data_IF_004197835976
#
_entry.id   IF_004197835976
#
_cell.length_a   1.000
_cell.length_b   1.000
_cell.length_c   1.000
_cell.angle_alpha   90.00
_cell.angle_beta   90.00
_cell.angle_gamma   90.00
#
_symmetry.space_group_name_H-M   'P 1'
#
loop_
_entity.id
_entity.type
_entity.pdbx_description
1 polymer ?
#
# COMPACT_ATOMS: atom_id res chain seq x y z
N UNK A 1 0.73 -8.38 15.68
CA UNK A 1 -0.30 -8.98 14.51
C UNK A 1 -1.05 -8.01 14.14
N UNK A 2 -1.83 -7.75 13.26
CA UNK A 2 -2.22 -6.17 12.63
C UNK A 2 -3.91 -6.55 12.78
N UNK A 3 -4.80 -5.52 13.90
CA UNK A 3 -6.18 -5.68 13.53
C UNK A 3 -6.64 -5.79 12.25
N UNK A 4 -7.68 -6.94 12.65
CA UNK A 4 -8.64 -6.59 11.10
C UNK A 4 -7.70 -7.38 9.71
N UNK A 5 -6.20 -8.32 9.59
CA UNK A 5 -5.66 -8.87 9.18
C UNK A 5 -6.19 -10.34 8.75
N UNK A 6 -7.43 -10.50 9.87
CA UNK A 6 -7.53 -12.05 9.69
C UNK A 6 -8.83 -11.94 8.44
N UNK A 7 -9.78 -10.85 8.67
CA UNK A 7 -11.07 -10.53 7.71
C UNK A 7 -10.42 -10.55 6.18
N UNK A 8 -9.59 -9.60 6.05
CA UNK A 8 -8.65 -9.09 4.97
C UNK A 8 -8.32 -10.80 3.93
N UNK A 9 -7.61 -11.21 5.11
CA UNK A 9 -6.90 -12.97 4.79
C UNK A 9 -8.01 -13.33 3.95
N UNK A 10 -9.29 -13.65 4.89
CA UNK A 10 -10.57 -14.20 4.63
C UNK A 10 -11.02 -14.02 2.96
N UNK A 11 -10.94 -12.39 2.51
CA UNK A 11 -11.94 -12.25 1.35
C UNK A 11 -10.37 -12.52 0.40
N UNK A 12 -9.01 -12.19 0.66
CA UNK A 12 -8.28 -11.44 -0.42
C UNK A 12 -7.15 -13.12 -0.78
N UNK A 13 -7.25 -14.07 0.14
CA UNK A 13 -6.08 -15.33 0.19
C UNK A 13 -6.52 -15.92 -1.41
N UNK A 14 -7.33 -15.83 -2.24
CA UNK A 14 -7.22 -16.06 -3.23
C UNK A 14 -6.69 -14.98 -4.54
N UNK A 15 -6.82 -14.08 -4.36
CA UNK A 15 -6.29 -13.38 -5.17
C UNK A 15 -4.65 -12.94 -4.65
N UNK A 16 -3.56 -13.87 -4.32
CA UNK A 16 -2.53 -13.56 -3.84
C UNK A 16 -1.58 -12.96 -4.74
N UNK A 17 -1.83 -13.36 -6.15
CA UNK A 17 -1.19 -12.76 -7.47
C UNK A 17 -1.32 -11.77 -8.06
N UNK A 18 -2.67 -10.82 -7.03
CA UNK A 18 -2.83 -9.27 -7.48
C UNK A 18 -2.43 -8.20 -6.68
N UNK A 19 -1.69 -8.64 -6.11
CA UNK A 19 -1.22 -7.59 -4.61
C UNK A 19 0.11 -8.34 -4.12
N UNK A 20 0.60 -7.42 -3.45
CA UNK A 20 1.95 -7.58 -2.59
C UNK A 20 1.51 -6.53 -1.35
N UNK A 21 1.58 -6.92 -0.26
CA UNK A 21 1.59 -5.97 0.90
C UNK A 21 2.67 -5.67 1.29
N UNK A 22 2.63 -4.83 2.11
CA UNK A 22 4.74 -4.17 2.04
C UNK A 22 4.48 -3.45 3.46
N UNK A 23 5.41 -2.27 3.79
CA UNK A 23 5.11 -1.63 5.20
C UNK A 23 5.62 -2.64 5.92
N UNK A 24 4.56 -1.98 7.60
CA UNK A 24 4.79 -2.24 8.73
C UNK A 24 4.47 -3.95 8.71
N UNK A 25 2.55 -4.10 7.86
CA UNK A 25 2.25 -5.65 8.40
C UNK A 25 3.48 -6.75 7.57
N UNK A 26 3.99 -6.23 6.29
CA UNK A 26 4.74 -7.45 6.11
C UNK A 26 6.02 -7.48 7.18
N UNK A 27 6.18 -6.51 7.87
CA UNK A 27 7.56 -6.57 8.97
C UNK A 27 7.38 -8.05 9.59
N UNK A 28 6.07 -7.42 10.13
CA UNK A 28 4.81 -8.39 11.54
C UNK A 28 5.33 -9.57 11.15
N UNK A 29 4.84 -9.82 9.57
CA UNK A 29 4.80 -11.32 9.35
C UNK A 29 6.17 -12.00 8.96
N UNK A 30 7.07 -11.37 8.77
CA UNK A 30 8.39 -11.56 8.73
C UNK A 30 9.03 -11.87 9.97
N UNK A 31 9.04 -10.99 10.98
CA UNK A 31 9.14 -10.97 12.32
C UNK A 31 8.65 -11.97 13.40
N UNK A 32 7.26 -12.20 13.23
CA UNK A 32 6.19 -13.24 13.70
C UNK A 32 7.10 -14.75 13.72
N UNK A 33 8.19 -15.11 12.78
CA UNK A 33 8.58 -16.05 12.46
C UNK A 33 10.10 -16.29 13.52
N UNK A 34 10.74 -15.14 13.98
CA UNK A 34 11.59 -14.97 15.08
C UNK A 34 11.22 -14.79 16.54
N UNK A 35 12.43 -14.38 17.40
CA UNK A 35 12.39 -14.10 19.02
C UNK A 35 11.62 -12.18 18.92
N UNK A 36 11.72 -11.67 17.75
CA UNK A 36 11.93 -10.44 17.82
C UNK A 36 10.40 -9.69 17.53
N UNK A 37 10.13 -8.89 18.27
CA UNK A 37 8.72 -8.40 18.81
C UNK A 37 8.64 -7.09 17.71
N UNK A 38 7.90 -7.02 16.33
CA UNK A 38 7.44 -5.76 15.73
C UNK A 38 7.00 -4.70 16.56
N UNK A 39 7.19 -3.27 16.14
CA UNK A 39 6.32 -2.47 15.87
C UNK A 39 4.86 -2.72 15.91
N UNK A 40 3.88 -2.48 16.92
CA UNK A 40 2.32 -2.50 16.61
C UNK A 40 2.47 -1.64 15.30
N UNK A 41 1.31 -2.44 14.05
CA UNK A 41 0.92 -1.72 13.25
C UNK A 41 -0.36 -1.83 12.76
N UNK A 42 -1.30 -0.98 12.30
CA UNK A 42 -2.80 -1.26 12.30
C UNK A 42 -3.51 -0.83 10.99
N UNK A 43 -2.28 -0.80 9.93
CA UNK A 43 -2.38 -0.23 8.44
C UNK A 43 -2.26 -1.50 7.62
N UNK A 44 -2.25 -1.46 6.76
CA UNK A 44 -2.37 -2.43 5.89
C UNK A 44 -2.05 -1.47 4.31
N UNK A 45 -0.95 -1.78 3.88
CA UNK A 45 -0.55 -1.09 2.71
C UNK A 45 0.08 -2.16 1.39
N UNK A 46 -0.51 -1.94 0.84
CA UNK A 46 -0.85 -3.09 -0.97
C UNK A 46 -0.12 -2.09 -1.73
N UNK A 47 0.49 -2.99 -2.59
CA UNK A 47 1.06 -2.59 -4.22
C UNK A 47 0.36 -3.54 -4.81
N UNK A 48 -0.70 -2.89 -5.94
CA UNK A 48 -1.22 -3.92 -6.68
C UNK A 48 -0.77 -4.41 -7.98
N UNK A 49 -0.77 -5.12 -8.25
CA UNK A 49 0.05 -5.95 -9.62
C UNK A 49 -0.93 -5.83 -10.40
N UNK A 50 -0.33 -4.68 -11.46
CA UNK A 50 -1.23 -4.22 -13.05
C UNK A 50 -1.55 -4.98 -14.15
N UNK A 51 -0.32 -5.72 -13.97
CA UNK A 51 -0.23 -7.12 -14.92
C UNK A 51 -1.34 -8.51 -14.83
N UNK A 52 -1.05 -8.62 -13.24
CA UNK A 52 -2.50 -9.66 -12.92
C UNK A 52 -3.89 -8.92 -12.81
N UNK A 53 -3.83 -7.69 -12.98
CA UNK A 53 -5.60 -7.49 -12.64
C UNK A 53 -6.45 -7.87 -13.16
N UNK A 54 -7.82 -8.22 -12.29
CA UNK A 54 -9.09 -8.93 -12.80
C UNK A 54 -10.23 -7.87 -12.40
N UNK A 55 -11.52 -7.99 -13.13
CA UNK A 55 -12.35 -7.26 -12.46
C UNK A 55 -12.95 -7.83 -11.10
N UNK A 56 -12.35 -9.43 -11.02
CA UNK A 56 -13.58 -9.70 -9.94
C UNK A 56 -12.15 -9.26 -8.46
N UNK A 57 -11.09 -9.33 -9.07
CA UNK A 57 -10.00 -8.49 -7.72
C UNK A 57 -10.98 -7.53 -7.26
N UNK A 58 -10.71 -6.26 -8.44
CA UNK A 58 -10.77 -5.00 -8.60
C UNK A 58 -12.78 -5.26 -7.78
N UNK A 59 -13.88 -5.57 -8.02
CA UNK A 59 -14.93 -5.68 -7.27
C UNK A 59 -14.61 -6.23 -6.13
N UNK A 60 -13.93 -7.54 -5.41
CA UNK A 60 -13.53 -7.58 -4.10
C UNK A 60 -13.49 -7.01 -3.48
N UNK A 61 -11.91 -5.72 -3.89
CA UNK A 61 -11.99 -4.99 -3.14
C UNK A 61 -12.70 -3.68 -2.33
N UNK A 62 -13.64 -3.20 -3.69
CA UNK A 62 -14.59 -2.45 -3.75
C UNK A 62 -15.53 -2.97 -2.73
N UNK A 63 -16.02 -3.86 -2.15
CA UNK A 63 -16.61 -4.41 -1.83
C UNK A 63 -16.60 -4.67 -0.50
N UNK A 64 -15.18 -5.15 -0.03
CA UNK A 64 -14.24 -4.75 1.05
C UNK A 64 -14.19 -3.55 2.04
N UNK A 65 -13.90 -2.21 0.92
CA UNK A 65 -14.00 -1.05 1.13
C UNK A 65 -15.60 -0.39 1.69
N UNK A 66 -16.54 -0.73 0.93
CA UNK A 66 -17.77 -0.61 1.27
C UNK A 66 -18.16 -1.42 2.86
N UNK A 67 -18.12 -2.16 2.60
CA UNK A 67 -18.01 -3.50 3.81
C UNK A 67 -17.25 -2.97 5.29
N UNK A 68 -16.23 -2.34 5.05
CA UNK A 68 -15.82 -1.84 6.33
C UNK A 68 -15.96 -0.38 6.62
N UNK A 69 -17.05 -0.24 5.88
CA UNK A 69 -17.38 1.29 6.53
C UNK A 69 -16.15 2.59 6.31
N UNK A 70 -15.44 2.26 5.08
CA UNK A 70 -14.01 3.04 5.05
C UNK A 70 -14.53 4.75 4.69
N UNK A 71 -13.87 5.66 5.14
CA UNK A 71 -14.12 6.67 4.80
C UNK A 71 -12.64 7.20 4.27
N UNK A 72 -12.84 7.58 2.80
CA UNK A 72 -11.76 7.86 1.46
C UNK A 72 -10.66 8.98 2.28
N UNK A 73 -9.67 8.76 2.38
CA UNK A 73 -8.71 10.22 2.33
C UNK A 73 -8.59 11.12 1.62
N UNK A 74 -9.09 12.48 1.78
CA UNK A 74 -9.10 13.47 1.37
C UNK A 74 -8.06 14.22 1.16
N UNK A 75 -7.39 14.06 0.10
CA UNK A 75 -6.18 15.03 -0.43
C UNK A 75 -6.75 15.83 -1.60
N UNK A 76 -6.25 17.21 -1.22
CA UNK A 76 -6.99 17.99 -2.49
C UNK A 76 -5.59 18.22 -3.16
N UNK A 77 -5.74 17.95 -4.66
CA UNK A 77 -4.64 18.68 -5.42
C UNK A 77 -5.15 18.28 -7.22
N UNK A 78 -4.93 19.15 -8.00
CA UNK A 78 -4.67 20.00 -9.02
C UNK A 78 -4.67 19.23 -10.26
N UNK A 79 -5.49 19.07 -11.59
CA UNK A 79 -5.13 19.19 -12.71
C UNK A 79 -4.42 18.22 -13.86
N UNK A 80 -3.92 16.80 -13.53
CA UNK A 80 -3.44 16.12 -14.57
C UNK A 80 -3.89 14.99 -13.84
N UNK A 81 -3.99 14.01 -15.09
CA UNK A 81 -4.69 12.71 -15.25
C UNK A 81 -3.32 12.05 -14.29
N UNK A 82 -2.98 11.59 -13.36
CA UNK A 82 -1.94 10.75 -12.71
C UNK A 82 -1.51 9.28 -13.22
N UNK A 83 -0.29 9.73 -13.66
CA UNK A 83 0.36 8.46 -14.28
C UNK A 83 0.20 6.76 -12.77
N UNK A 84 -0.23 7.21 -11.62
CA UNK A 84 0.02 6.67 -10.82
C UNK A 84 -1.03 7.37 -9.48
N UNK A 85 -2.05 5.80 -8.87
CA UNK A 85 -2.93 6.45 -8.05
C UNK A 85 -2.99 5.64 -6.51
N UNK A 86 -3.11 6.12 -5.53
CA UNK A 86 -3.37 5.95 -4.46
C UNK A 86 -4.13 5.87 -3.41
N UNK A 87 -5.03 5.24 -3.24
CA UNK A 87 -6.24 5.57 -2.66
C UNK A 87 -5.71 4.62 -0.65
N UNK A 88 -6.57 5.84 -0.16
CA UNK A 88 -6.18 5.70 1.01
C UNK A 88 -7.64 5.48 1.71
N UNK A 89 -7.89 4.36 2.29
CA UNK A 89 -9.38 4.42 3.22
C UNK A 89 -9.21 4.35 5.32
N UNK A 90 -9.20 5.16 5.69
CA UNK A 90 -9.55 5.11 7.17
C UNK A 90 -10.65 5.26 7.92
N UNK A 91 -10.57 5.08 9.11
CA UNK A 91 -11.29 4.44 10.11
C UNK A 91 -12.85 3.20 9.92
N UNK A 92 -11.71 1.95 9.40
CA UNK A 92 -12.48 0.66 9.65
C UNK A 92 -13.25 0.57 10.78
N UNK A 93 -14.59 -0.24 10.29
CA UNK A 93 -15.00 -0.82 11.19
C UNK A 93 -14.84 -1.47 11.99
N UNK A 94 -15.36 -1.93 13.72
CA UNK A 94 -15.03 -3.06 13.88
C UNK A 94 -14.47 -4.84 13.50
N UNK A 95 -13.24 -4.99 13.71
CA UNK A 95 -13.04 -6.35 13.27
C UNK A 95 -11.95 -5.84 11.85
N UNK A 96 -12.31 -4.77 10.72
CA UNK A 96 -11.98 -4.67 10.19
C UNK A 96 -10.51 -3.47 10.19
N UNK A 97 -9.24 -3.97 9.18
CA UNK A 97 -8.42 -3.03 9.65
C UNK A 97 -8.45 -1.45 9.72
N UNK A 98 -7.42 -0.97 10.76
CA UNK A 98 -7.95 0.79 10.88
C UNK A 98 -7.59 1.71 9.78
N UNK A 99 -6.74 1.20 9.05
CA UNK A 99 -6.59 1.72 7.84
C UNK A 99 -6.42 0.89 6.75
N UNK A 100 -6.49 1.11 5.27
CA UNK A 100 -6.19 0.23 4.06
C UNK A 100 -5.42 1.30 3.07
N UNK A 101 -4.15 1.35 2.33
CA UNK A 101 -3.60 2.21 1.29
C UNK A 101 -3.54 0.94 0.42
N UNK A 102 -3.67 1.45 -0.86
CA UNK A 102 -3.78 0.96 -1.89
C UNK A 102 -2.92 1.96 -3.21
N UNK A 103 -1.76 1.35 -3.29
CA UNK A 103 -1.10 1.73 -4.57
C UNK A 103 -1.10 1.08 -5.86
N UNK A 104 -1.60 2.11 -6.68
CA UNK A 104 -1.25 1.57 -8.50
C UNK A 104 -0.88 1.88 -8.96
N UNK A 105 -0.34 1.47 -10.16
CA UNK A 105 -0.33 2.09 -11.68
C UNK A 105 -1.84 2.62 -12.18
N UNK A 106 -1.70 3.12 -13.48
CA UNK A 106 -3.01 3.60 -13.62
C UNK A 106 -3.87 2.32 -13.90
N UNK A 107 -4.88 2.04 -13.95
CA UNK A 107 -5.65 0.82 -14.24
C UNK A 107 -7.05 1.34 -14.79
N UNK A 108 -7.40 0.93 -15.64
CA UNK A 108 -8.82 1.09 -15.95
C UNK A 108 -9.76 0.66 -15.37
N UNK A 109 -9.32 -1.06 -15.20
CA UNK A 109 -10.21 -2.01 -14.41
C UNK A 109 -10.85 -1.93 -13.09
N UNK A 110 -9.77 -1.11 -12.87
CA UNK A 110 -9.59 -0.66 -11.08
C UNK A 110 -10.58 0.18 -10.79
N UNK A 111 -10.24 1.06 -12.02
CA UNK A 111 -10.98 2.75 -11.75
C UNK A 111 -11.92 2.69 -11.41
N UNK A 112 -12.56 1.81 -13.31
CA UNK A 112 -13.94 1.63 -13.30
C UNK A 112 -15.10 0.78 -12.54
N UNK A 113 -14.49 0.28 -11.39
CA UNK A 113 -15.12 -0.51 -10.80
C UNK A 113 -15.04 0.61 -9.25
N UNK A 114 -14.05 1.84 -9.75
CA UNK A 114 -13.99 2.18 -7.79
C UNK A 114 -15.49 2.96 -7.85
N UNK A 115 -15.97 3.43 -6.74
CA UNK A 115 -17.01 3.63 -6.38
C UNK A 115 -16.76 5.49 -6.04
N UNK A 116 -15.23 5.66 -5.51
CA UNK A 116 -14.57 6.66 -4.90
C UNK A 116 -13.18 7.03 -6.14
N UNK A 117 -13.15 8.36 -6.30
CA UNK A 117 -12.07 8.77 -6.88
C UNK A 117 -10.64 8.32 -6.37
N UNK A 118 -9.45 8.08 -7.24
CA UNK A 118 -8.23 8.20 -6.75
C UNK A 118 -8.04 9.45 -6.43
N UNK A 119 -6.77 9.24 -4.99
CA UNK A 119 -5.89 10.53 -4.74
C UNK A 119 -4.97 10.68 -5.88
N UNK A 120 -4.72 11.86 -6.40
CA UNK A 120 -3.86 12.22 -7.20
C UNK A 120 -2.27 11.95 -6.09
N UNK A 121 -1.51 11.33 -6.75
CA UNK A 121 -0.07 11.36 -6.53
C UNK A 121 1.14 12.62 -6.59
N UNK A 122 1.27 13.75 -5.40
CA UNK A 122 1.78 14.78 -5.72
C UNK A 122 3.32 14.35 -5.47
N UNK A 123 4.38 15.01 -5.90
CA UNK A 123 5.49 14.70 -5.19
C UNK A 123 5.70 15.12 -3.93
N UNK A 124 4.53 14.95 -3.45
CA UNK A 124 4.99 15.49 -1.74
C UNK A 124 4.05 14.62 -0.98
N UNK A 125 3.29 13.34 -2.06
CA UNK A 125 2.53 12.37 -0.67
C UNK A 125 3.45 11.18 -0.15
N UNK A 126 3.62 10.66 1.16
CA UNK A 126 4.89 9.94 1.45
C UNK A 126 5.85 9.47 0.26
N UNK A 127 7.30 9.60 1.14
CA UNK A 127 8.24 9.07 0.42
C UNK A 127 7.90 7.77 -0.10
N UNK A 128 7.50 6.89 0.64
CA UNK A 128 7.45 5.71 0.43
C UNK A 128 6.52 4.92 -1.32
N UNK A 129 4.67 5.95 -0.91
CA UNK A 129 3.92 5.97 -2.32
C UNK A 129 4.77 6.47 -3.60
N UNK A 130 5.61 7.43 -3.55
CA UNK A 130 6.39 7.80 -4.69
C UNK A 130 7.37 6.71 -5.25
N UNK A 131 8.33 6.07 -4.11
CA UNK A 131 9.24 5.50 -4.57
C UNK A 131 9.09 3.63 -4.86
N UNK A 132 7.75 3.11 -4.56
CA UNK A 132 7.00 2.11 -5.23
C UNK A 132 6.73 2.52 -6.48
N UNK A 133 6.25 3.93 -7.02
CA UNK A 133 5.66 3.81 -8.19
C UNK A 133 7.02 4.12 -9.37
N UNK A 134 8.45 3.93 -8.74
CA UNK A 134 9.48 4.57 -9.51
C UNK A 134 9.58 2.56 -10.28
N UNK A 135 9.84 2.43 -11.37
CA UNK A 135 9.46 0.96 -11.87
C UNK A 135 10.82 -0.13 -11.67
N UNK A 136 11.99 0.62 -11.11
CA UNK A 136 12.87 -0.60 -10.95
C UNK A 136 12.40 -0.94 -9.31
N UNK A 137 11.84 -0.42 -8.53
CA UNK A 137 11.52 -0.63 -6.75
C UNK A 137 10.44 -1.31 -7.04
N UNK A 138 9.10 -1.24 -8.12
CA UNK A 138 8.07 -1.76 -8.06
C UNK A 138 8.04 -3.63 -8.42
N UNK A 139 9.17 -3.28 -9.40
CA UNK A 139 9.91 -4.74 -10.10
C UNK A 139 10.65 -5.33 -9.31
N UNK A 140 11.16 -4.51 -8.12
CA UNK A 140 12.35 -5.21 -7.10
C UNK A 140 10.87 -5.75 -6.03
N UNK A 141 9.74 -5.35 -5.67
CA UNK A 141 8.75 -5.20 -4.70
C UNK A 141 7.89 -6.86 -5.15
N UNK A 142 7.99 -7.06 -6.71
CA UNK A 142 6.78 -7.94 -7.14
C UNK A 142 7.79 -9.16 -6.93
N UNK A 143 9.32 -8.97 -7.64
CA UNK A 143 9.71 -10.07 -7.72
C UNK A 143 10.74 -10.95 -6.55
N UNK A 144 10.42 -9.79 -5.68
CA UNK A 144 10.97 -10.16 -4.04
C UNK A 144 10.03 -10.22 -3.18
N UNK A 145 8.71 -11.41 -3.34
CA UNK A 145 7.80 -11.34 -2.19
C UNK A 145 7.38 -12.69 -2.28
N UNK A 146 7.01 -12.93 -0.75
CA UNK A 146 6.27 -14.30 -0.37
C UNK A 146 4.81 -14.70 0.03
N UNK A 147 4.51 -15.99 -0.48
CA UNK A 147 3.17 -16.14 -0.14
C UNK A 147 3.12 -17.04 1.76
N UNK A 148 2.23 -16.08 2.18
CA UNK A 148 2.05 -16.98 3.42
C UNK A 148 0.87 -16.88 4.26
N UNK A 149 0.07 -18.20 4.44
CA UNK A 149 -1.47 -18.06 4.94
C UNK A 149 -1.96 -17.11 3.98
N UNK A 150 -1.86 -17.39 2.81
CA UNK A 150 -3.14 -17.29 1.66
C UNK A 150 -2.57 -15.55 0.66
N UNK A 151 -1.39 -15.13 2.06
CA UNK A 151 -1.32 -13.62 1.16
C UNK A 151 0.49 -12.92 1.09
N UNK A 152 0.16 -12.25 0.05
CA UNK A 152 1.69 -12.29 -0.53
C UNK A 152 2.06 -10.21 0.12
N UNK A 153 3.48 -10.93 1.00
CA UNK A 153 4.33 -9.91 1.68
C UNK A 153 5.31 -9.67 0.32
N UNK A 154 6.02 -8.59 0.81
CA UNK A 154 7.30 -7.87 -0.03
C UNK A 154 8.62 -8.58 1.10
N UNK A 155 9.19 -9.21 0.80
CA UNK A 155 10.51 -10.12 1.19
C UNK A 155 11.30 -8.68 2.12
N UNK A 156 12.40 -9.53 2.86
CA UNK A 156 13.24 -8.69 3.27
C UNK A 156 13.94 -7.44 2.56
N UNK A 157 14.68 -8.09 0.89
CA UNK A 157 15.60 -7.32 0.49
C UNK A 157 14.56 -6.48 -0.33
N UNK A 158 13.31 -6.46 -0.63
CA UNK A 158 12.43 -5.88 -0.84
C UNK A 158 11.99 -4.30 0.14
N UNK A 159 11.86 -5.17 1.10
CA UNK A 159 11.09 -3.96 2.55
C UNK A 159 12.49 -2.65 2.75
N UNK A 160 13.97 -3.48 3.37
CA UNK A 160 15.02 -2.61 3.04
C UNK A 160 15.32 -1.63 1.93
N UNK A 161 15.67 -2.10 0.60
CA UNK A 161 15.28 -1.27 -0.40
C UNK A 161 14.40 0.38 -0.26
N UNK A 162 13.23 -0.38 0.13
CA UNK A 162 11.96 0.62 0.24
C UNK A 162 12.67 1.97 0.97
N UNK A 163 12.60 1.37 2.28
CA UNK A 163 12.67 1.90 3.90
C UNK A 163 14.49 2.80 3.36
N UNK A 164 15.36 1.78 2.31
CA UNK A 164 16.69 2.75 2.47
C UNK A 164 16.22 4.25 1.65
N UNK A 165 15.79 4.24 0.48
CA UNK A 165 15.22 5.20 -0.44
C UNK A 165 14.29 6.03 0.26
N UNK A 166 13.26 5.50 0.70
CA UNK A 166 12.58 6.66 1.58
C UNK A 166 13.58 7.17 2.84
N UNK A 167 14.42 6.57 3.79
CA UNK A 167 14.72 7.29 4.35
C UNK A 167 15.78 8.66 3.62
N UNK A 168 16.31 8.26 2.21
CA UNK A 168 17.52 9.16 1.37
C UNK A 168 16.60 10.78 1.24
N UNK A 169 14.93 9.86 0.42
CA UNK A 169 14.59 11.42 0.07
C UNK A 169 13.74 11.98 1.06
N UNK A 170 13.38 11.61 2.63
CA UNK A 170 13.19 12.40 3.89
C UNK A 170 14.18 13.47 4.22
N UNK A 171 15.40 13.03 4.30
CA UNK A 171 16.68 13.71 4.52
C UNK A 171 16.83 14.77 3.39
N UNK A 172 16.82 14.83 2.24
CA UNK A 172 16.84 15.89 1.49
C UNK A 172 15.91 16.62 1.56
N UNK A 173 14.65 16.77 1.72
CA UNK A 173 13.49 17.24 1.91
C UNK A 173 13.60 18.22 2.63
N UNK A 174 14.24 18.12 4.57
CA UNK A 174 14.91 18.14 5.58
C UNK A 174 15.80 19.10 5.52
N UNK A 175 16.93 18.73 4.64
CA UNK A 175 18.06 19.82 4.32
C UNK A 175 17.63 21.13 3.60
N UNK A 176 16.61 21.10 2.57
CA UNK A 176 16.32 21.98 1.86
C UNK A 176 15.01 23.11 2.97
N UNK A 177 15.07 22.39 3.88
CA UNK A 177 13.71 23.19 5.23
C UNK A 177 14.79 24.22 5.41
N UNK A 178 15.49 23.69 6.09
CA UNK A 178 17.14 23.70 6.81
C UNK A 178 17.41 24.84 6.20
N UNK A 179 17.95 24.90 4.63
CA UNK A 179 18.81 25.85 3.97
C UNK A 179 17.98 27.18 4.17
N UNK A 180 16.21 27.42 4.10
CA UNK A 180 15.67 28.69 3.55
C UNK A 180 15.44 29.43 4.57
N UNK A 181 16.27 29.18 6.39
CA UNK A 181 16.75 30.40 6.95
C UNK A 181 18.16 30.59 7.17
N UNK A 182 19.04 30.69 6.50
CA UNK A 182 20.21 31.47 6.20
C UNK A 182 20.51 32.45 5.75
#
# INVERSE_FOLDING_TARGET
MVGGLNIFRERFARFSDNFVIIGGTACDEILSRTEMRPRATMDIDIVVIVENMTPEFARAFWAFIAEGGYRPGIRKNKDEAPKYVLYSFDHGNAGFPVKVELLSRHNEIFTSAAHTEPLPIDGEVSSLSTIILDEPYYNLTVQNSFVSAGLRYAAPLALMALKARASVSYTHLRAHETGAYL
#
